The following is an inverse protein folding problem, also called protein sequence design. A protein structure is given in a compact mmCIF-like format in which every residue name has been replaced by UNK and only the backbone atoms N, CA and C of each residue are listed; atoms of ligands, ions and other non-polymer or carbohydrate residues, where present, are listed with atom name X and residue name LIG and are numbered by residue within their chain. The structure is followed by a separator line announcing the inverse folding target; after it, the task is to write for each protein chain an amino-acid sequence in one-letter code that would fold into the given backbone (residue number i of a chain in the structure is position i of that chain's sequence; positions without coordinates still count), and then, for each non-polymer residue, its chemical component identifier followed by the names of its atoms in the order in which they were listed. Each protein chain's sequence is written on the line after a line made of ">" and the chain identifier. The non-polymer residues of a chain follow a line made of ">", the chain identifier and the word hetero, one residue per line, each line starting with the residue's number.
data_IF_007428568006
#
_entry.id   IF_007428568006
#
_cell.length_a   1.000
_cell.length_b   1.000
_cell.length_c   1.000
_cell.angle_alpha   90.00
_cell.angle_beta   90.00
_cell.angle_gamma   90.00
#
_symmetry.space_group_name_H-M   'P 1'
#
loop_
_entity.id
_entity.type
_entity.pdbx_description
1 polymer ?
#
# COMPACT_ATOMS: atom_id res chain seq x y z
N UNK A 1 5.26 -11.50 -36.50
CA UNK A 1 4.44 -9.84 -36.68
C UNK A 1 3.06 -9.66 -36.96
N UNK A 2 2.36 -10.41 -37.25
CA UNK A 2 0.87 -10.64 -37.67
C UNK A 2 -0.19 -10.42 -35.97
N UNK A 3 0.55 -10.94 -35.12
CA UNK A 3 -0.42 -11.65 -33.85
C UNK A 3 -0.59 -9.99 -32.82
N UNK A 4 0.18 -9.39 -32.81
CA UNK A 4 0.12 -8.46 -32.14
C UNK A 4 -0.99 -6.92 -32.56
N UNK A 5 -0.76 -6.78 -33.89
CA UNK A 5 -1.85 -6.20 -33.85
C UNK A 5 -3.45 -6.20 -34.09
N UNK A 6 -3.79 -7.67 -34.32
CA UNK A 6 -4.88 -7.85 -33.96
C UNK A 6 -5.75 -8.04 -32.91
N UNK A 7 -4.23 -8.42 -31.41
CA UNK A 7 -4.36 -8.05 -29.92
C UNK A 7 -4.85 -5.97 -30.00
N UNK A 8 -3.97 -5.21 -30.51
CA UNK A 8 -4.38 -3.90 -30.43
C UNK A 8 -5.18 -3.59 -30.93
N UNK A 9 -6.50 -3.93 -31.85
CA UNK A 9 -6.97 -3.52 -32.66
C UNK A 9 -8.22 -4.11 -31.61
N UNK A 10 -8.43 -5.37 -31.12
CA UNK A 10 -9.15 -5.93 -30.13
C UNK A 10 -9.11 -5.33 -28.76
N UNK A 11 -8.35 -4.55 -28.66
CA UNK A 11 -8.23 -3.93 -27.02
C UNK A 11 -8.77 -2.67 -27.78
N UNK A 12 -8.48 -1.76 -28.48
CA UNK A 12 -8.68 -0.42 -29.14
C UNK A 12 -10.66 -0.93 -29.19
N UNK A 13 -10.71 -1.38 -29.60
CA UNK A 13 -12.21 -2.10 -29.63
C UNK A 13 -13.16 -1.93 -28.57
N UNK A 14 -12.48 -2.39 -28.05
CA UNK A 14 -13.02 -3.01 -26.09
C UNK A 14 -13.06 -1.36 -25.42
N UNK A 15 -11.46 -0.58 -25.89
CA UNK A 15 -11.66 1.09 -25.31
C UNK A 15 -12.86 1.55 -25.42
N UNK A 16 -12.84 1.69 -26.83
CA UNK A 16 -13.82 2.67 -27.43
C UNK A 16 -15.17 2.28 -27.58
N UNK A 17 -15.77 0.84 -27.09
CA UNK A 17 -17.13 0.55 -26.70
C UNK A 17 -17.28 1.16 -25.04
N UNK A 18 -16.31 1.09 -24.35
CA UNK A 18 -16.50 1.17 -22.84
C UNK A 18 -16.66 2.82 -22.41
N UNK A 19 -15.94 3.50 -23.94
CA UNK A 19 -16.22 5.34 -23.73
C UNK A 19 -17.33 5.56 -23.96
N UNK A 20 -17.99 4.81 -24.93
CA UNK A 20 -19.42 5.21 -26.04
C UNK A 20 -20.37 4.70 -25.34
N UNK A 21 -20.74 4.03 -24.67
CA UNK A 21 -21.66 3.47 -23.82
C UNK A 21 -21.86 4.21 -22.05
N UNK A 22 -23.14 4.85 -22.46
CA UNK A 22 -22.98 6.10 -21.31
C UNK A 22 -23.94 5.31 -20.35
N UNK A 23 -24.31 4.31 -20.57
CA UNK A 23 -26.04 3.35 -20.10
C UNK A 23 -25.96 2.59 -18.82
N UNK A 24 -25.60 3.46 -17.66
CA UNK A 24 -25.80 3.65 -16.81
C UNK A 24 -26.50 5.13 -15.80
N UNK A 25 -27.78 5.45 -17.00
CA UNK A 25 -28.70 6.06 -16.23
C UNK A 25 -29.44 5.92 -15.42
N UNK A 26 -29.63 6.64 -14.22
CA UNK A 26 -30.18 6.56 -13.45
C UNK A 26 -31.55 6.38 -13.26
N UNK A 27 -32.54 5.05 -12.59
CA UNK A 27 -33.47 4.65 -12.74
C UNK A 27 -34.20 5.46 -11.61
N UNK A 28 -35.38 6.61 -11.92
CA UNK A 28 -35.59 7.35 -10.61
C UNK A 28 -36.36 6.30 -10.20
N UNK A 29 -36.15 6.43 -8.64
CA UNK A 29 -37.66 5.28 -7.99
C UNK A 29 -38.30 6.31 -8.04
N UNK A 30 -39.41 5.99 -7.98
CA UNK A 30 -40.64 6.67 -7.83
C UNK A 30 -40.67 7.18 -6.20
N UNK A 31 -41.00 8.89 -5.60
CA UNK A 31 -40.93 9.25 -4.57
C UNK A 31 -42.57 8.57 -4.22
N UNK A 32 -42.35 7.53 -3.88
CA UNK A 32 -44.00 7.05 -2.49
C UNK A 32 -43.75 8.07 -1.22
N UNK A 33 -44.61 8.98 -0.88
CA UNK A 33 -44.67 9.46 0.23
C UNK A 33 -44.41 8.70 1.10
N UNK A 34 -43.91 8.91 2.59
CA UNK A 34 -43.76 8.15 3.73
C UNK A 34 -45.07 7.08 3.75
N UNK A 35 -45.45 5.92 4.54
CA UNK A 35 -46.49 5.97 4.99
C UNK A 35 -47.14 5.71 6.13
N UNK A 36 -47.99 6.15 6.48
CA UNK A 36 -48.29 6.49 7.89
C UNK A 36 -48.23 5.04 8.73
N UNK A 37 -47.39 5.20 10.07
CA UNK A 37 -46.92 4.31 10.92
C UNK A 37 -48.52 3.25 11.50
N UNK A 38 -49.82 4.02 10.81
CA UNK A 38 -51.08 2.83 11.46
C UNK A 38 -51.29 1.80 10.39
N UNK A 39 -50.23 1.56 9.26
CA UNK A 39 -50.44 0.89 8.20
C UNK A 39 -49.70 -0.48 8.26
N UNK A 40 -48.90 -0.70 8.98
CA UNK A 40 -48.47 -2.05 9.64
C UNK A 40 -49.09 -3.19 10.06
N UNK A 41 -49.54 -3.84 9.71
CA UNK A 41 -49.98 -5.54 10.09
C UNK A 41 -49.39 -5.97 10.99
N UNK A 42 -49.83 -6.28 12.27
CA UNK A 42 -49.14 -7.20 13.44
C UNK A 42 -48.30 -7.82 13.49
N UNK A 43 -47.56 -8.26 13.83
CA UNK A 43 -46.68 -8.98 14.23
C UNK A 43 -46.69 -10.71 13.82
N UNK A 44 -46.87 -11.28 13.39
CA UNK A 44 -46.95 -12.78 13.40
C UNK A 44 -46.60 -13.28 14.40
N UNK A 45 -47.46 -14.80 15.20
CA UNK A 45 -46.68 -15.33 16.46
C UNK A 45 -45.77 -16.26 15.70
N UNK A 46 -44.69 -16.45 16.57
CA UNK A 46 -43.61 -17.17 16.43
C UNK A 46 -44.58 -18.45 17.09
N UNK A 47 -44.65 -19.46 16.14
CA UNK A 47 -44.18 -20.81 16.48
C UNK A 47 -43.85 -21.46 17.57
N UNK A 48 -44.08 -22.66 18.57
CA UNK A 48 -43.47 -22.64 19.35
C UNK A 48 -42.28 -24.09 18.96
N UNK A 49 -41.29 -23.89 19.34
CA UNK A 49 -40.01 -24.88 18.93
C UNK A 49 -40.73 -26.42 19.22
N UNK A 50 -40.74 -27.36 18.37
CA UNK A 50 -40.73 -28.74 18.46
C UNK A 50 -40.29 -29.50 20.00
N UNK A 51 -40.22 -30.57 21.08
CA UNK A 51 -39.54 -30.70 22.15
C UNK A 51 -38.79 -31.69 21.41
N UNK A 52 -37.79 -31.09 22.48
CA UNK A 52 -36.44 -32.02 22.02
C UNK A 52 -36.54 -33.48 21.82
N UNK A 53 -35.73 -34.01 21.04
CA UNK A 53 -35.72 -35.67 20.83
C UNK A 53 -34.57 -36.50 21.98
N UNK A 54 -35.54 -37.17 22.96
CA UNK A 54 -34.58 -37.82 23.98
C UNK A 54 -33.52 -38.40 23.91
N UNK A 55 -33.01 -38.88 22.34
CA UNK A 55 -31.56 -39.25 21.85
C UNK A 55 -30.60 -38.40 21.98
N UNK A 56 -30.77 -36.82 22.24
CA UNK A 56 -29.88 -36.34 22.13
C UNK A 56 -28.81 -35.45 23.50
N UNK A 57 -29.28 -36.23 24.49
CA UNK A 57 -28.60 -36.20 25.91
C UNK A 57 -27.32 -37.09 25.92
N UNK A 58 -26.03 -36.45 25.94
CA UNK A 58 -25.10 -37.00 26.18
C UNK A 58 -24.89 -38.20 27.07
N UNK A 59 -23.95 -39.12 26.67
CA UNK A 59 -23.72 -40.31 28.11
C UNK A 59 -23.06 -39.83 29.34
N UNK A 60 -23.58 -40.39 30.19
CA UNK A 60 -23.13 -40.17 31.67
C UNK A 60 -21.97 -40.70 31.42
N UNK A 61 -21.01 -39.47 32.34
CA UNK A 61 -19.59 -39.33 32.54
C UNK A 61 -19.02 -40.81 33.34
N UNK A 62 -17.96 -41.45 33.10
CA UNK A 62 -17.80 -42.47 33.98
C UNK A 62 -17.03 -41.50 35.41
N UNK A 63 -17.04 -42.24 36.80
CA UNK A 63 -16.36 -41.50 37.90
C UNK A 63 -14.78 -41.87 37.51
N UNK A 64 -14.15 -40.12 37.94
CA UNK A 64 -13.02 -40.01 37.51
C UNK A 64 -12.24 -40.68 38.70
N UNK A 65 -11.39 -41.58 38.55
CA UNK A 65 -10.77 -42.35 39.44
C UNK A 65 -9.22 -41.26 39.90
N UNK A 66 -9.71 -41.66 41.22
CA UNK A 66 -8.37 -40.32 42.21
C UNK A 66 -6.54 -40.84 41.77
N UNK A 67 -6.39 -39.59 41.46
CA UNK A 67 -4.77 -40.38 41.15
C UNK A 67 -4.08 -40.84 42.77
N UNK A 68 -3.18 -41.50 41.80
CA UNK A 68 -1.91 -42.50 42.50
C UNK A 68 -1.47 -41.65 43.82
N UNK A 69 -0.68 -41.68 44.71
CA UNK A 69 0.05 -41.18 45.73
C UNK A 69 1.12 -40.53 44.96
N UNK A 70 2.45 -39.59 45.53
CA UNK A 70 3.42 -39.20 44.98
C UNK A 70 4.48 -40.27 45.25
N UNK A 71 5.25 -40.79 44.32
CA UNK A 71 6.31 -41.11 44.61
C UNK A 71 7.49 -41.08 45.07
N UNK A 72 8.20 -41.03 45.91
CA UNK A 72 9.46 -40.57 46.60
C UNK A 72 10.42 -40.57 45.67
N UNK A 73 10.98 -38.94 45.99
CA UNK A 73 12.03 -38.98 44.70
C UNK A 73 13.75 -39.38 44.94
N UNK A 74 13.64 -40.38 43.60
CA UNK A 74 14.51 -41.28 43.56
C UNK A 74 15.78 -40.14 43.20
N UNK A 75 17.18 -40.28 44.12
CA UNK A 75 18.15 -39.67 43.78
C UNK A 75 18.71 -39.30 42.48
N UNK A 76 19.06 -38.27 41.99
CA UNK A 76 19.75 -38.13 40.54
C UNK A 76 21.13 -38.87 40.62
N UNK A 77 21.63 -39.21 39.52
CA UNK A 77 23.27 -39.15 39.42
C UNK A 77 23.62 -37.85 39.48
N UNK A 78 24.75 -37.70 39.28
CA UNK A 78 25.77 -36.26 39.06
C UNK A 78 26.04 -35.92 37.79
N UNK A 79 25.61 -34.32 37.43
CA UNK A 79 25.81 -34.49 36.16
C UNK A 79 26.86 -34.33 35.46
N UNK A 80 27.32 -34.69 34.43
CA UNK A 80 28.38 -34.86 33.38
C UNK A 80 29.13 -33.67 33.60
N UNK A 81 30.42 -33.47 33.79
CA UNK A 81 30.80 -32.24 33.41
C UNK A 81 31.00 -31.99 32.20
N UNK A 82 30.70 -30.47 32.00
CA UNK A 82 30.09 -29.78 30.96
C UNK A 82 31.81 -29.76 30.14
N UNK A 83 31.56 -29.44 28.93
CA UNK A 83 32.89 -29.10 28.04
C UNK A 83 32.99 -27.16 28.40
N UNK A 84 33.71 -27.11 28.20
CA UNK A 84 34.34 -25.70 28.29
C UNK A 84 33.57 -24.75 26.80
N UNK A 85 32.85 -24.16 26.52
CA UNK A 85 32.30 -23.65 25.80
C UNK A 85 32.90 -22.13 26.05
N UNK A 86 34.24 -21.63 24.92
CA UNK A 86 34.68 -20.42 25.02
C UNK A 86 33.22 -19.45 25.27
N UNK A 87 33.12 -18.47 26.06
CA UNK A 87 32.27 -17.41 25.81
C UNK A 87 31.43 -17.10 24.44
N UNK A 88 30.07 -16.88 24.60
CA UNK A 88 29.69 -16.50 22.98
C UNK A 88 30.04 -15.32 22.65
N UNK A 89 30.86 -14.76 21.20
CA UNK A 89 30.91 -13.72 21.00
C UNK A 89 30.04 -12.74 21.22
N UNK A 90 30.06 -11.73 22.30
CA UNK A 90 29.08 -10.41 21.91
C UNK A 90 28.70 -10.07 20.44
N UNK A 91 27.13 -10.16 20.16
CA UNK A 91 27.00 -9.62 18.79
C UNK A 91 27.44 -8.21 19.09
N UNK A 92 28.46 -8.03 17.81
CA UNK A 92 29.12 -6.67 17.64
C UNK A 92 27.89 -5.74 17.45
N UNK A 93 27.62 -5.00 18.62
CA UNK A 93 26.76 -3.46 18.34
C UNK A 93 26.90 -2.91 17.33
N UNK A 94 26.56 -2.78 15.82
CA UNK A 94 26.99 -1.35 14.96
C UNK A 94 26.05 -0.82 15.62
N UNK A 95 27.20 0.18 15.71
CA UNK A 95 27.11 1.59 16.27
C UNK A 95 26.23 2.40 15.43
N UNK A 96 25.52 2.73 15.62
CA UNK A 96 25.46 4.01 14.35
C UNK A 96 25.90 5.01 13.78
N UNK A 97 26.85 4.90 12.62
CA UNK A 97 27.81 5.90 12.60
C UNK A 97 27.21 7.51 12.07
N UNK A 98 27.31 7.85 13.59
CA UNK A 98 26.94 9.51 13.96
C UNK A 98 27.58 10.32 12.24
N UNK A 99 27.72 10.00 11.02
CA UNK A 99 28.28 10.28 9.84
C UNK A 99 26.51 11.13 9.50
N UNK A 100 26.71 12.66 8.93
CA UNK A 100 25.64 12.67 8.34
C UNK A 100 25.60 12.09 7.38
N UNK A 101 24.32 11.86 6.75
CA UNK A 101 23.65 10.79 5.88
C UNK A 101 24.31 11.78 4.86
N UNK A 102 25.12 10.83 3.47
CA UNK A 102 25.66 12.05 2.69
C UNK A 102 23.99 12.47 1.89
N UNK A 103 24.19 13.64 1.34
CA UNK A 103 23.15 14.12 0.57
C UNK A 103 22.76 13.19 -0.75
N UNK A 104 21.39 12.66 -0.55
CA UNK A 104 20.86 12.31 -2.29
C UNK A 104 21.04 13.48 -3.43
N UNK A 105 21.21 12.94 -4.56
CA UNK A 105 21.54 13.56 -6.13
C UNK A 105 20.51 14.30 -6.04
N UNK A 106 19.32 13.78 -5.53
CA UNK A 106 18.15 14.76 -5.69
C UNK A 106 17.99 15.64 -4.63
N UNK A 107 18.82 15.69 -3.33
CA UNK A 107 18.76 16.66 -2.47
C UNK A 107 18.36 17.88 -2.64
N UNK A 108 17.89 18.98 -2.00
CA UNK A 108 17.40 20.48 -2.82
C UNK A 108 16.97 20.54 -4.41
N UNK A 109 17.08 19.68 -4.83
CA UNK A 109 17.11 20.00 -6.38
C UNK A 109 16.00 20.80 -7.04
N UNK A 110 14.82 20.72 -6.25
CA UNK A 110 13.42 21.41 -6.63
C UNK A 110 13.56 22.36 -5.07
N UNK A 111 13.97 23.28 -4.49
CA UNK A 111 13.99 23.70 -3.07
C UNK A 111 13.13 25.34 -3.99
N UNK A 112 12.38 25.80 -2.87
CA UNK A 112 11.52 26.66 -3.32
C UNK A 112 10.68 26.94 -4.22
N UNK A 113 10.56 25.43 -4.97
CA UNK A 113 9.31 25.55 -5.83
C UNK A 113 8.01 25.10 -5.16
N UNK A 114 7.93 23.82 -4.04
CA UNK A 114 6.84 23.83 -3.21
C UNK A 114 7.35 23.75 -1.69
N UNK A 115 5.93 24.68 -0.58
CA UNK A 115 6.61 24.70 0.31
C UNK A 115 5.62 23.60 1.24
N UNK A 116 4.64 23.02 0.65
CA UNK A 116 3.77 22.06 1.47
C UNK A 116 3.75 20.90 0.86
N UNK A 117 3.99 19.49 1.35
CA UNK A 117 3.23 18.94 0.42
C UNK A 117 2.36 17.61 1.32
N UNK A 118 1.38 16.96 0.33
CA UNK A 118 0.18 16.40 1.09
C UNK A 118 0.60 15.63 0.41
N UNK A 119 0.29 14.15 1.13
CA UNK A 119 0.49 12.74 0.46
C UNK A 119 -0.87 12.21 1.18
N UNK A 120 -0.89 11.05 -0.46
CA UNK A 120 -2.46 9.84 0.12
C UNK A 120 -1.45 8.46 -0.73
N UNK A 121 -2.18 7.53 0.29
CA UNK A 121 -1.73 5.99 -0.04
C UNK A 121 -1.78 5.00 0.27
N UNK A 122 -1.36 3.98 0.14
CA UNK A 122 -1.22 2.78 1.30
C UNK A 122 0.58 3.05 1.90
N UNK A 123 0.44 1.41 2.36
CA UNK A 123 2.24 1.13 2.52
C UNK A 123 2.99 1.41 1.94
N UNK A 124 2.78 1.98 0.68
CA UNK A 124 3.78 2.20 -0.03
C UNK A 124 4.07 3.91 0.17
N UNK A 125 3.71 4.85 0.59
CA UNK A 125 3.81 5.74 1.14
C UNK A 125 3.14 6.31 2.28
N UNK A 126 2.60 5.42 3.51
CA UNK A 126 2.58 6.00 4.89
C UNK A 126 3.94 5.53 5.35
N UNK A 127 3.99 7.11 6.47
CA UNK A 127 4.92 7.47 7.06
C UNK A 127 4.69 7.14 8.41
N UNK A 128 3.60 6.98 8.83
CA UNK A 128 3.24 6.17 10.53
C UNK A 128 1.92 6.11 10.38
N UNK A 129 1.27 6.12 10.02
CA UNK A 129 -0.80 6.29 10.15
C UNK A 129 -0.97 4.67 10.66
N UNK A 130 -0.57 3.81 10.29
CA UNK A 130 -1.34 2.74 10.58
C UNK A 130 -0.39 2.49 11.72
N UNK A 131 0.55 3.00 11.95
CA UNK A 131 1.03 2.77 14.10
C UNK A 131 0.33 3.41 14.64
N UNK A 132 -0.38 4.65 14.32
CA UNK A 132 -1.19 5.43 15.45
C UNK A 132 -2.99 4.93 15.64
N UNK A 133 -3.23 4.16 14.52
CA UNK A 133 -4.43 3.70 14.41
C UNK A 133 -4.38 1.81 15.33
N UNK A 134 -3.41 1.59 16.15
CA UNK A 134 -3.03 0.06 16.59
C UNK A 134 -3.28 -0.65 15.67
N UNK A 135 -3.06 -2.11 16.45
CA UNK A 135 -2.53 -3.68 15.85
C UNK A 135 -4.37 -3.93 14.99
N UNK A 136 -4.78 -3.04 13.77
CA UNK A 136 -5.64 -3.06 12.52
C UNK A 136 -5.12 -4.33 11.96
N UNK A 137 -3.62 -4.41 11.37
CA UNK A 137 -3.23 -5.49 10.75
C UNK A 137 -2.22 -6.22 11.61
N UNK A 138 -1.57 -7.25 10.99
CA UNK A 138 -0.34 -8.00 11.03
C UNK A 138 0.90 -7.27 10.60
N UNK A 139 0.85 -6.35 9.39
CA UNK A 139 1.94 -5.70 9.21
C UNK A 139 2.14 -4.22 10.10
N UNK A 140 1.23 -3.90 10.52
CA UNK A 140 1.51 -2.51 11.35
C UNK A 140 2.06 -2.68 12.48
N UNK A 141 1.92 -3.83 13.42
CA UNK A 141 2.90 -4.53 14.36
C UNK A 141 4.38 -4.71 13.91
N UNK A 142 4.62 -5.19 12.49
CA UNK A 142 6.04 -5.62 12.42
C UNK A 142 6.46 -4.35 11.95
N UNK A 143 6.19 -3.35 11.22
CA UNK A 143 6.44 -2.05 10.98
C UNK A 143 7.40 -1.12 12.22
N UNK A 144 6.25 -1.68 13.35
CA UNK A 144 6.90 -0.97 15.06
C UNK A 144 7.94 -1.61 15.08
N UNK A 145 8.23 -2.35 14.85
CA UNK A 145 9.83 -3.11 15.44
C UNK A 145 11.06 -3.04 14.22
N UNK A 146 12.03 -3.48 14.77
CA UNK A 146 13.07 -4.17 14.13
C UNK A 146 12.95 -5.12 12.96
N UNK A 147 13.10 -5.26 12.21
CA UNK A 147 14.10 -4.58 11.65
C UNK A 147 13.97 -3.20 10.14
N UNK A 148 12.45 -3.32 10.37
CA UNK A 148 12.13 -2.10 9.46
C UNK A 148 12.69 -0.78 10.00
N UNK A 149 13.19 0.11 9.05
CA UNK A 149 13.56 1.15 8.77
C UNK A 149 15.01 0.63 9.42
N UNK A 150 15.93 0.07 9.16
CA UNK A 150 17.34 -0.17 9.97
C UNK A 150 18.38 0.38 9.24
N UNK A 151 17.82 0.60 7.58
CA UNK A 151 18.87 1.39 7.07
C UNK A 151 19.35 2.77 7.33
N UNK A 152 18.39 3.69 6.93
CA UNK A 152 18.46 4.70 7.54
C UNK A 152 18.43 5.32 8.78
N UNK A 153 17.04 4.60 9.47
CA UNK A 153 16.76 5.86 10.69
C UNK A 153 17.40 4.87 12.25
N UNK A 154 18.42 3.98 11.71
CA UNK A 154 18.89 2.58 12.62
C UNK A 154 17.68 2.39 13.91
N UNK A 155 16.47 2.44 13.48
CA UNK A 155 15.44 2.47 14.76
C UNK A 155 14.32 2.25 13.76
N UNK A 156 13.12 1.96 14.48
CA UNK A 156 11.53 1.87 13.62
C UNK A 156 11.15 3.37 12.90
N UNK A 157 11.03 3.18 12.05
CA UNK A 157 10.68 4.31 11.25
C UNK A 157 9.40 4.55 10.77
N UNK A 158 8.61 3.22 11.39
CA UNK A 158 6.77 3.05 10.72
C UNK A 158 6.44 2.95 9.77
N UNK A 159 7.63 2.81 9.06
CA UNK A 159 7.69 2.77 7.42
C UNK A 159 7.78 1.01 6.91
N UNK A 160 7.01 0.63 5.60
CA UNK A 160 7.30 -0.83 6.01
C UNK A 160 8.57 -0.78 4.43
N UNK A 161 9.30 -0.82 4.77
CA UNK A 161 10.61 -0.70 4.20
C UNK A 161 11.75 -0.54 5.13
N UNK A 162 13.31 -1.30 4.74
CA UNK A 162 14.24 -0.93 5.70
C UNK A 162 14.92 0.32 5.62
N UNK A 163 14.40 1.26 5.06
CA UNK A 163 14.08 2.80 5.48
C UNK A 163 13.55 3.41 4.72
N UNK A 164 13.64 4.47 3.42
CA UNK A 164 13.13 5.93 2.88
C UNK A 164 12.39 5.25 1.92
N UNK A 165 10.51 6.00 1.77
CA UNK A 165 9.79 5.82 0.94
C UNK A 165 10.22 6.76 -0.47
N UNK A 166 9.53 6.12 -1.78
CA UNK A 166 9.60 7.39 -2.64
C UNK A 166 9.31 8.94 -2.30
N UNK A 167 8.36 9.02 -1.11
CA UNK A 167 8.25 10.56 -1.03
C UNK A 167 8.62 10.94 -0.08
N UNK A 168 9.43 10.28 0.80
CA UNK A 168 10.76 10.62 1.58
C UNK A 168 11.86 11.30 1.00
N UNK A 169 12.14 10.56 -0.76
CA UNK A 169 13.00 11.22 -1.14
C UNK A 169 12.26 12.12 -2.17
N UNK A 170 10.99 12.27 -2.01
CA UNK A 170 10.66 13.43 -3.07
C UNK A 170 9.86 14.80 -2.09
N UNK A 171 10.36 14.99 -0.79
CA UNK A 171 10.30 15.99 0.08
C UNK A 171 11.88 16.51 0.28
N UNK A 172 12.90 15.52 0.26
CA UNK A 172 14.25 15.80 0.01
C UNK A 172 14.30 16.14 -0.99
N UNK A 173 14.11 16.14 -2.31
CA UNK A 173 14.23 16.78 -3.46
C UNK A 173 13.35 18.05 -3.59
N UNK A 174 12.67 18.26 -2.41
CA UNK A 174 11.95 19.68 -2.82
C UNK A 174 12.33 20.62 -1.56
N UNK A 175 13.29 20.04 -0.76
CA UNK A 175 14.09 20.60 0.21
C UNK A 175 13.32 20.94 1.20
N UNK A 176 12.36 19.81 1.58
CA UNK A 176 11.14 20.07 2.59
C UNK A 176 11.37 18.63 3.86
N UNK A 177 11.03 18.57 5.05
CA UNK A 177 11.14 17.57 6.30
C UNK A 177 10.45 16.25 5.71
N UNK A 178 10.99 15.52 5.97
CA UNK A 178 9.43 14.10 5.76
C UNK A 178 8.49 14.33 6.57
N UNK A 179 7.33 14.00 5.90
CA UNK A 179 6.12 14.01 6.00
C UNK A 179 6.10 13.39 7.44
N UNK A 180 5.21 14.25 8.23
CA UNK A 180 4.82 13.54 9.53
C UNK A 180 3.11 12.99 9.20
N UNK A 181 3.00 11.99 9.83
CA UNK A 181 1.50 10.99 9.69
C UNK A 181 0.30 11.80 10.19
N UNK A 182 -0.77 11.99 9.75
CA UNK A 182 -1.33 12.97 10.43
C UNK A 182 -2.22 12.52 11.40
N UNK A 183 -2.37 11.17 11.97
CA UNK A 183 -2.57 10.86 13.38
C UNK A 183 -1.87 11.00 14.32
N UNK A 184 -0.57 11.59 14.58
CA UNK A 184 0.59 12.25 14.80
C UNK A 184 0.09 13.48 15.66
N UNK A 185 -0.94 13.66 16.41
CA UNK A 185 -1.56 15.13 16.33
C UNK A 185 -0.31 15.90 17.40
N UNK A 186 0.79 15.84 17.83
CA UNK A 186 1.96 16.37 17.98
C UNK A 186 2.93 16.87 17.11
N UNK A 187 2.12 16.75 16.08
CA UNK A 187 3.40 16.83 14.68
C UNK A 187 3.36 18.08 14.19
N UNK A 188 4.30 18.73 13.70
CA UNK A 188 4.30 20.04 13.02
C UNK A 188 3.88 19.55 11.97
N UNK A 189 2.96 20.30 11.26
CA UNK A 189 1.99 20.13 9.61
C UNK A 189 2.52 20.97 8.68
N UNK A 190 3.65 22.72 8.94
CA UNK A 190 3.60 23.48 8.11
C UNK A 190 4.56 23.13 6.96
N UNK A 191 5.12 22.09 6.58
CA UNK A 191 5.37 21.99 5.25
C UNK A 191 5.10 20.69 4.59
N UNK A 192 3.47 19.89 5.39
CA UNK A 192 2.88 19.17 5.05
C UNK A 192 2.42 18.08 5.96
N UNK A 193 1.77 17.36 4.95
CA UNK A 193 1.30 15.66 6.35
C UNK A 193 0.73 14.76 5.07
N UNK A 194 0.99 13.74 5.76
CA UNK A 194 0.54 12.12 4.71
C UNK A 194 -0.59 11.55 5.44
N UNK A 195 -1.21 11.18 4.68
CA UNK A 195 -2.43 10.84 5.04
C UNK A 195 -2.72 9.12 4.58
N UNK A 196 -1.94 8.97 3.76
CA UNK A 196 -1.94 7.20 3.42
C UNK A 196 -1.98 6.42 4.73
N UNK A 197 -2.29 4.91 4.89
CA UNK A 197 -2.22 4.04 5.54
C UNK A 197 -2.06 3.30 5.37
N UNK A 198 -1.25 2.58 5.94
CA UNK A 198 -1.11 0.78 5.31
C UNK A 198 -2.46 -0.18 5.11
N UNK A 199 -1.94 -1.10 3.96
CA UNK A 199 -3.30 -1.82 4.15
C UNK A 199 -4.60 -1.11 3.31
N UNK A 200 -4.81 -0.16 3.19
CA UNK A 200 -5.52 0.83 2.87
C UNK A 200 -6.20 0.66 1.30
N UNK A 201 -7.57 0.69 0.93
CA UNK A 201 -8.19 0.13 -0.59
C UNK A 201 -9.08 1.10 -0.84
N UNK A 202 -8.88 1.26 -2.09
CA UNK A 202 -10.17 2.22 -3.22
C UNK A 202 -11.23 1.98 -3.12
N UNK A 203 -11.19 0.43 -2.61
CA UNK A 203 -12.92 -0.03 -2.71
C UNK A 203 -13.32 -0.13 -0.70
N UNK A 204 -14.29 -0.14 -0.78
CA UNK A 204 -14.81 -0.10 0.33
C UNK A 204 -14.59 -1.51 0.77
N UNK A 205 -14.95 -1.47 2.07
CA UNK A 205 -14.57 -2.96 3.34
C UNK A 205 -15.65 -3.78 2.87
N UNK A 206 -16.71 -3.53 2.31
CA UNK A 206 -17.83 -4.48 2.58
C UNK A 206 -17.94 -4.97 1.71
N UNK A 207 -17.39 -4.57 -0.11
CA UNK A 207 -17.29 -5.59 -1.00
C UNK A 207 -16.51 -6.99 -0.75
N UNK A 208 -15.33 -6.51 0.15
CA UNK A 208 -14.43 -7.77 0.97
C UNK A 208 -14.84 -8.42 1.65
N UNK A 209 -15.56 -7.91 2.89
CA UNK A 209 -16.46 -8.58 3.51
C UNK A 209 -17.23 -9.75 3.42
N UNK A 210 -17.83 -9.50 1.93
CA UNK A 210 -18.62 -10.47 1.44
C UNK A 210 -17.39 -11.60 0.96
N UNK A 211 -16.29 -11.24 0.51
CA UNK A 211 -15.40 -12.55 -0.30
C UNK A 211 -15.28 -13.47 0.64
N UNK A 212 -15.72 -14.80 0.86
CA UNK A 212 -14.52 -15.98 1.28
C UNK A 212 -13.13 -15.63 1.20
N UNK A 213 -12.51 -15.36 2.70
CA UNK A 213 -11.40 -15.13 2.49
C UNK A 213 -10.38 -16.21 2.11
N UNK A 214 -9.61 -16.25 0.89
CA UNK A 214 -8.21 -17.04 0.91
C UNK A 214 -7.33 -16.52 1.60
N UNK A 215 -7.21 -15.38 1.74
CA UNK A 215 -6.01 -14.63 2.54
C UNK A 215 -6.06 -14.18 3.60
N UNK A 216 -5.81 -14.49 4.84
CA UNK A 216 -5.80 -14.03 6.37
C UNK A 216 -4.84 -12.25 5.96
N UNK A 217 -4.87 -11.72 5.27
CA UNK A 217 -4.68 -9.87 5.32
C UNK A 217 -5.90 -9.25 6.22
N UNK A 218 -6.43 -9.01 7.30
CA UNK A 218 -6.98 -8.30 8.08
C UNK A 218 -6.16 -7.01 7.53
N UNK A 219 -6.58 -6.67 6.94
CA UNK A 219 -6.43 -5.41 6.27
C UNK A 219 -7.06 -4.34 6.81
N UNK A 220 -6.52 -2.66 7.21
CA UNK A 220 -7.51 -2.19 7.72
C UNK A 220 -8.68 -1.78 7.11
N UNK A 221 -9.71 -1.40 7.75
CA UNK A 221 -11.43 -1.24 7.16
C UNK A 221 -11.18 0.15 6.53
N UNK A 222 -9.80 0.86 6.67
CA UNK A 222 -9.92 2.29 5.84
C UNK A 222 -9.38 2.31 4.55
N UNK A 223 -9.91 2.87 3.92
CA UNK A 223 -9.47 3.16 2.27
C UNK A 223 -8.94 4.60 2.29
N UNK A 224 -8.77 4.93 0.54
CA UNK A 224 -8.65 6.49 0.26
C UNK A 224 -9.86 7.24 0.39
N UNK A 225 -11.00 6.87 0.43
CA UNK A 225 -12.14 7.71 0.53
C UNK A 225 -12.19 8.34 2.45
N UNK A 226 -11.87 7.87 3.17
CA UNK A 226 -11.34 8.31 4.65
C UNK A 226 -10.30 9.12 4.58
N UNK A 227 -8.68 8.73 3.75
CA UNK A 227 -7.96 10.13 3.99
C UNK A 227 -8.36 11.03 3.17
N UNK A 228 -9.12 10.89 2.38
CA UNK A 228 -10.35 12.35 1.57
C UNK A 228 -10.91 13.04 2.46
N UNK A 229 -11.40 12.41 3.66
CA UNK A 229 -12.50 13.18 4.94
C UNK A 229 -11.17 13.70 5.71
N UNK A 230 -10.26 12.92 5.92
CA UNK A 230 -9.23 13.53 6.65
C UNK A 230 -8.75 14.83 5.97
N UNK A 231 -8.34 14.11 4.95
CA UNK A 231 -7.96 15.98 4.31
C UNK A 231 -9.14 17.35 4.06
N UNK A 232 -10.37 16.89 4.11
CA UNK A 232 -11.24 18.14 4.07
C UNK A 232 -11.06 19.02 5.38
N UNK A 233 -10.91 17.98 6.76
CA UNK A 233 -10.88 18.04 7.74
C UNK A 233 -9.47 19.14 7.99
N UNK A 234 -8.68 18.87 8.02
CA UNK A 234 -7.21 19.21 7.68
C UNK A 234 -7.56 20.80 6.78
N UNK A 235 -7.57 20.31 5.94
CA UNK A 235 -8.33 21.86 4.77
C UNK A 235 -8.96 22.93 5.60
N UNK A 236 -9.56 22.49 6.75
CA UNK A 236 -10.94 23.37 6.68
C UNK A 236 -10.09 24.21 8.18
N UNK A 237 -9.60 23.36 9.62
CA UNK A 237 -8.84 23.44 10.53
C UNK A 237 -7.90 24.04 10.98
N UNK A 238 -6.99 23.84 9.36
CA UNK A 238 -5.75 23.67 9.75
C UNK A 238 -5.13 24.54 8.30
N UNK A 239 -5.10 23.78 7.11
CA UNK A 239 -4.09 24.41 5.73
C UNK A 239 -4.76 25.97 5.70
N UNK A 240 -6.06 25.95 5.94
CA UNK A 240 -6.98 27.34 5.63
C UNK A 240 -7.68 27.80 6.42
N UNK A 241 -7.14 27.44 7.74
CA UNK A 241 -7.73 28.55 9.28
C UNK A 241 -7.46 30.00 8.97
N UNK A 242 -8.41 30.29 8.92
CA UNK A 242 -8.15 31.98 9.70
C UNK A 242 -8.08 32.33 7.53
N UNK A 243 -8.07 31.88 6.93
CA UNK A 243 -7.82 32.92 5.69
C UNK A 243 -8.95 32.25 4.93
N UNK A 244 -9.35 33.45 3.99
CA UNK A 244 -10.52 33.11 3.26
C UNK A 244 -10.80 33.02 2.11
N UNK A 245 -11.36 32.75 0.82
CA UNK A 245 -11.22 31.91 -0.27
C UNK A 245 -10.45 32.29 -1.09
N UNK A 246 -10.02 33.36 -1.62
CA UNK A 246 -8.68 33.92 -2.15
C UNK A 246 -7.49 33.78 -1.65
N UNK A 247 -7.35 33.70 -0.22
CA UNK A 247 -6.13 33.46 -0.19
C UNK A 247 -5.74 32.01 0.45
N UNK A 248 -6.60 31.31 0.52
CA UNK A 248 -6.35 29.35 1.07
C UNK A 248 -6.62 29.21 -0.89
N UNK A 249 -6.67 29.40 -1.20
CA UNK A 249 -6.67 29.13 -3.49
C UNK A 249 -5.50 30.00 -3.71
N UNK A 250 -4.96 30.84 -3.63
CA UNK A 250 -3.58 30.89 -3.38
C UNK A 250 -2.54 30.44 -2.40
N UNK A 251 -2.44 29.91 -1.47
CA UNK A 251 -2.16 29.10 -0.44
C UNK A 251 -1.79 27.57 -1.28
N UNK A 252 -3.20 27.18 -1.93
CA UNK A 252 -3.10 25.94 -2.42
C UNK A 252 -2.31 25.76 -3.74
N UNK A 253 -1.71 26.88 -4.41
CA UNK A 253 -0.72 26.74 -5.69
C UNK A 253 0.80 26.14 -5.18
N UNK A 254 0.96 26.32 -3.68
CA UNK A 254 1.99 25.77 -3.28
C UNK A 254 2.41 24.73 -3.54
N UNK A 255 0.74 24.18 -2.72
CA UNK A 255 0.67 22.41 -2.69
C UNK A 255 1.24 21.75 -3.80
N UNK A 256 2.10 20.75 -3.53
CA UNK A 256 2.46 19.62 -4.43
C UNK A 256 1.57 18.19 -3.59
N UNK A 257 0.48 18.08 -4.33
CA UNK A 257 -0.16 16.83 -4.37
C UNK A 257 -0.14 15.64 -4.65
N UNK A 258 0.51 14.69 -3.70
CA UNK A 258 0.91 13.43 -4.10
C UNK A 258 0.12 12.30 -3.58
N UNK A 259 -0.75 11.44 -4.83
CA UNK A 259 -1.75 10.76 -4.59
C UNK A 259 -0.51 9.35 -5.15
N UNK A 260 0.02 9.04 -3.98
CA UNK A 260 1.27 7.52 -3.93
C UNK A 260 0.32 6.26 -4.76
N UNK A 261 0.92 4.83 -5.42
CA UNK A 261 0.22 4.20 -5.62
C UNK A 261 -1.04 3.49 -4.42
N UNK A 262 -2.02 3.41 -4.97
CA UNK A 262 -3.31 2.62 -4.43
C UNK A 262 -3.71 1.77 -5.35
N UNK A 263 -4.15 0.32 -4.87
CA UNK A 263 -4.99 0.13 -5.27
C UNK A 263 -4.27 -2.24 -5.24
N UNK A 264 -2.73 -1.97 -4.91
CA UNK A 264 -2.26 -3.11 -4.30
C UNK A 264 -3.14 -4.19 -3.38
N UNK A 265 -3.35 -3.92 -2.21
CA UNK A 265 -3.91 -3.95 -1.70
C UNK A 265 -5.63 -4.59 -2.12
N UNK A 266 -6.14 -3.70 -3.01
CA UNK A 266 -7.60 -4.38 -3.53
C UNK A 266 -7.24 -5.60 -4.27
N UNK A 267 -6.63 -5.66 -4.95
CA UNK A 267 -5.52 -6.60 -5.59
C UNK A 267 -5.59 -8.43 -4.59
N UNK A 268 -4.65 -7.53 -3.60
CA UNK A 268 -4.37 -8.49 -2.77
C UNK A 268 -5.47 -9.59 -2.27
N UNK A 269 -6.42 -8.38 -1.76
CA UNK A 269 -7.59 -9.13 -0.90
C UNK A 269 -8.81 -9.88 -2.35
N UNK A 270 -8.74 -9.25 -3.72
CA UNK A 270 -9.12 -10.28 -4.67
C UNK A 270 -8.91 -11.61 -5.56
N UNK A 271 -7.66 -11.82 -5.22
CA UNK A 271 -7.03 -12.95 -5.51
C UNK A 271 -7.15 -14.28 -4.42
N UNK A 272 -7.31 -14.94 -5.72
CA UNK A 272 -7.86 -16.25 -5.54
C UNK A 272 -9.44 -16.46 -5.08
N UNK A 273 -10.21 -15.32 -5.11
CA UNK A 273 -12.23 -15.15 -5.00
C UNK A 273 -12.55 -14.90 -6.21
N UNK A 274 -13.97 -14.99 -6.42
CA UNK A 274 -14.71 -15.49 -7.73
C UNK A 274 -14.60 -14.28 -8.21
N UNK A 275 -13.82 -13.15 -8.00
CA UNK A 275 -14.31 -11.20 -8.44
C UNK A 275 -13.10 -11.16 -9.52
N UNK A 276 -13.36 -10.83 -11.20
CA UNK A 276 -12.53 -10.97 -11.64
C UNK A 276 -11.64 -9.78 -11.61
N UNK A 277 -10.14 -10.03 -11.26
CA UNK A 277 -9.37 -8.68 -11.32
C UNK A 277 -9.27 -7.68 -12.31
N UNK A 278 -9.85 -7.83 -13.29
CA UNK A 278 -10.03 -6.58 -14.26
C UNK A 278 -11.04 -6.17 -13.71
N UNK A 279 -12.55 -6.35 -12.72
CA UNK A 279 -13.25 -6.01 -12.39
C UNK A 279 -12.73 -5.02 -11.38
N UNK A 280 -11.91 -5.30 -10.52
CA UNK A 280 -10.86 -4.91 -9.48
C UNK A 280 -10.60 -3.51 -9.49
N UNK A 281 -9.67 -3.56 -11.56
CA UNK A 281 -9.10 -2.83 -11.54
C UNK A 281 -9.88 -1.60 -12.51
N UNK A 282 -10.62 -1.52 -12.69
CA UNK A 282 -11.80 -0.53 -13.29
C UNK A 282 -12.39 0.38 -11.98
N UNK A 283 -12.92 -0.58 -11.04
CA UNK A 283 -13.51 -0.23 -9.67
C UNK A 283 -12.33 1.22 -8.79
N UNK A 284 -11.13 0.50 -8.83
CA UNK A 284 -9.82 0.55 -8.05
C UNK A 284 -9.88 2.06 -8.66
N UNK A 285 -9.52 2.77 -9.72
CA UNK A 285 -9.53 3.72 -10.56
C UNK A 285 -10.61 4.29 -10.42
N UNK A 286 -11.82 4.45 -10.49
CA UNK A 286 -13.02 4.63 -10.56
C UNK A 286 -13.02 5.68 -8.75
N UNK A 287 -12.62 5.30 -7.72
CA UNK A 287 -12.01 5.86 -6.47
C UNK A 287 -10.91 6.55 -6.62
N UNK A 288 -9.55 5.94 -7.23
CA UNK A 288 -8.72 7.60 -6.93
C UNK A 288 -9.11 8.13 -8.30
N UNK A 289 -9.54 8.03 -9.37
CA UNK A 289 -9.86 9.37 -9.91
C UNK A 289 -10.74 10.38 -9.19
N UNK A 290 -11.96 9.99 -8.54
CA UNK A 290 -12.66 10.81 -7.53
C UNK A 290 -11.97 11.54 -6.27
N UNK A 291 -10.61 11.06 -5.89
CA UNK A 291 -10.03 11.49 -4.90
C UNK A 291 -9.58 12.59 -5.63
N UNK A 292 -8.64 12.57 -7.36
CA UNK A 292 -8.47 13.56 -7.73
C UNK A 292 -9.03 14.67 -8.04
N UNK A 293 -9.97 14.06 -8.13
CA UNK A 293 -11.52 15.06 -8.95
C UNK A 293 -11.88 15.98 -7.66
N UNK A 294 -11.96 15.01 -6.56
CA UNK A 294 -12.25 15.95 -5.17
C UNK A 294 -11.13 17.17 -4.41
N UNK A 295 -9.96 16.72 -4.74
CA UNK A 295 -8.50 17.19 -4.89
C UNK A 295 -8.78 18.73 -6.09
N UNK A 296 -8.97 18.70 -6.94
CA UNK A 296 -9.26 19.85 -7.79
C UNK A 296 -10.24 20.55 -7.63
N UNK A 297 -11.38 20.18 -7.40
CA UNK A 297 -12.74 20.65 -7.01
C UNK A 297 -12.25 21.51 -5.23
N UNK A 298 -11.81 21.09 -4.71
CA UNK A 298 -11.18 21.83 -3.67
C UNK A 298 -9.93 22.58 -3.48
N UNK A 299 -9.38 22.77 -4.97
CA UNK A 299 -8.23 23.57 -4.83
C UNK A 299 -7.32 23.35 -5.36
N UNK A 300 -6.80 21.83 -5.95
CA UNK A 300 -5.63 21.63 -5.82
C UNK A 300 -5.45 22.29 -7.40
N UNK A 301 -3.76 22.62 -7.78
CA UNK A 301 -2.92 23.14 -8.46
C UNK A 301 -1.89 21.88 -9.19
N UNK A 302 -1.20 21.37 -8.45
CA UNK A 302 -0.02 20.49 -8.90
C UNK A 302 -0.30 19.25 -8.23
N UNK A 303 -0.90 18.25 -8.95
CA UNK A 303 -0.94 16.79 -8.70
C UNK A 303 -0.26 15.60 -9.35
N UNK A 304 0.71 14.64 -8.76
CA UNK A 304 1.63 13.66 -9.05
C UNK A 304 0.61 12.67 -8.59
N UNK A 305 0.15 11.65 -9.47
CA UNK A 305 -0.40 10.11 -9.71
C UNK A 305 -0.08 8.96 -9.49
N UNK A 306 0.60 8.33 -8.82
CA UNK A 306 1.37 7.14 -9.18
C UNK A 306 0.17 5.96 -9.92
N UNK A 307 0.81 5.20 -10.55
CA UNK A 307 0.22 3.82 -11.07
C UNK A 307 0.88 2.49 -10.43
N UNK A 308 0.02 1.69 -10.67
CA UNK A 308 0.67 0.39 -9.75
C UNK A 308 2.15 -0.41 -10.70
N UNK A 309 3.04 -0.62 -9.57
CA UNK A 309 4.05 -1.55 -10.40
C UNK A 309 3.64 -2.32 -10.79
N UNK A 310 4.30 -3.38 -11.43
CA UNK A 310 3.78 -4.68 -12.04
C UNK A 310 3.69 -5.71 -10.69
N UNK A 311 2.73 -5.80 -10.14
CA UNK A 311 2.58 -6.78 -8.70
C UNK A 311 2.98 -8.13 -8.77
N UNK A 312 2.59 -8.58 -10.43
CA UNK A 312 2.74 -10.02 -10.25
C UNK A 312 4.27 -10.67 -9.84
N UNK A 313 4.95 -9.63 -10.43
CA UNK A 313 6.71 -9.74 -9.73
C UNK A 313 6.75 -9.44 -8.43
N UNK A 314 6.03 -9.27 -7.43
CA UNK A 314 5.94 -9.12 -6.03
C UNK A 314 6.45 -10.72 -5.56
N UNK A 315 7.85 -10.91 -4.47
CA UNK A 315 7.41 -12.28 -4.44
C UNK A 315 6.54 -12.99 -3.69
N UNK A 316 5.47 -12.06 -3.18
CA UNK A 316 3.82 -12.63 -2.37
C UNK A 316 3.15 -13.27 -3.92
N UNK A 317 3.35 -12.38 -4.66
CA UNK A 317 2.64 -12.83 -6.03
C UNK A 317 2.99 -14.37 -7.01
N UNK A 318 4.01 -14.02 -6.84
CA UNK A 318 5.21 -15.40 -7.55
C UNK A 318 4.54 -16.58 -6.37
N UNK A 319 4.70 -16.52 -5.11
CA UNK A 319 4.88 -17.62 -4.60
C UNK A 319 3.57 -18.42 -4.61
N UNK A 320 2.44 -17.47 -4.89
CA UNK A 320 1.06 -18.05 -4.77
C UNK A 320 0.29 -18.46 -6.35
N UNK A 321 1.43 -17.96 -7.39
CA UNK A 321 1.13 -18.30 -8.75
C UNK A 321 1.72 -19.73 -9.72
N UNK A 322 0.81 -20.30 -9.88
CA UNK A 322 1.87 -21.82 -10.30
C UNK A 322 2.69 -21.57 -11.34
N UNK A 323 3.71 -22.67 -12.01
CA UNK A 323 4.52 -22.15 -13.08
C UNK A 323 3.81 -22.18 -14.00
N UNK A 324 2.86 -22.79 -14.38
CA UNK A 324 2.46 -22.57 -15.55
C UNK A 324 1.55 -21.20 -15.75
N UNK A 325 1.46 -20.37 -14.99
CA UNK A 325 0.52 -19.31 -15.30
C UNK A 325 1.49 -17.95 -14.99
N UNK A 326 2.78 -18.46 -14.81
CA UNK A 326 3.94 -17.32 -14.77
C UNK A 326 4.66 -16.97 -16.58
N UNK A 327 4.91 -15.78 -16.58
CA UNK A 327 5.75 -15.13 -17.76
C UNK A 327 6.98 -15.62 -17.89
N UNK A 328 8.16 -15.35 -18.90
CA UNK A 328 9.31 -16.03 -18.68
C UNK A 328 10.37 -14.80 -18.42
N UNK A 329 9.75 -13.96 -17.48
CA UNK A 329 10.59 -13.74 -15.92
C UNK A 329 10.15 -14.10 -14.78
N UNK A 330 9.21 -14.85 -14.71
CA UNK A 330 8.64 -15.87 -14.06
C UNK A 330 7.45 -14.83 -12.75
N UNK A 331 6.76 -13.94 -13.27
CA UNK A 331 6.32 -12.85 -12.80
C UNK A 331 4.54 -13.35 -13.55
N UNK A 332 3.76 -13.74 -12.19
CA UNK A 332 2.32 -13.88 -12.55
C UNK A 332 1.78 -13.06 -13.68
N UNK A 333 1.57 -13.75 -14.71
CA UNK A 333 0.85 -13.00 -16.03
C UNK A 333 -0.39 -12.87 -15.54
N UNK A 334 -1.50 -13.04 -14.31
CA UNK A 334 -2.58 -13.19 -14.97
C UNK A 334 -2.63 -11.72 -13.94
N UNK A 335 -2.04 -11.44 -12.65
CA UNK A 335 -1.88 -10.67 -11.71
C UNK A 335 -1.12 -9.07 -12.65
N UNK A 336 0.00 -9.07 -13.46
CA UNK A 336 0.25 -8.63 -14.49
C UNK A 336 -0.82 -7.86 -15.35
N UNK A 337 -1.44 -8.64 -16.33
CA UNK A 337 -2.74 -8.20 -16.88
C UNK A 337 -3.60 -7.21 -16.31
N UNK A 338 -4.04 -7.48 -15.30
CA UNK A 338 -5.39 -6.67 -14.83
C UNK A 338 -4.24 -5.13 -13.98
N UNK A 339 -3.14 -5.17 -13.54
CA UNK A 339 -2.19 -4.28 -13.19
C UNK A 339 -2.16 -3.36 -14.73
N UNK A 340 -1.65 -4.30 -15.98
CA UNK A 340 -2.10 -2.91 -17.05
C UNK A 340 -3.11 -2.27 -17.34
N UNK A 341 -4.62 -3.02 -17.23
CA UNK A 341 -5.61 -2.60 -17.46
C UNK A 341 -5.88 -1.23 -16.43
N UNK A 342 -5.28 -1.44 -15.07
CA UNK A 342 -5.00 -0.25 -14.32
C UNK A 342 -4.69 0.15 -14.80
N UNK A 343 -3.46 0.71 -14.71
CA UNK A 343 -2.56 1.81 -15.51
C UNK A 343 -3.53 2.29 -16.52
N UNK A 344 -3.75 1.80 -17.60
CA UNK A 344 -4.27 1.91 -18.96
C UNK A 344 -5.58 3.03 -18.81
N UNK A 345 -6.33 2.52 -18.15
CA UNK A 345 -7.58 3.03 -17.15
C UNK A 345 -7.11 4.52 -16.69
N UNK A 346 -6.30 4.44 -15.91
CA UNK A 346 -5.72 4.97 -15.14
C UNK A 346 -5.66 6.78 -15.64
N UNK A 347 -4.66 6.39 -16.70
CA UNK A 347 -3.44 7.36 -17.52
C UNK A 347 -4.62 7.63 -18.12
N UNK A 348 -5.54 7.34 -18.86
CA UNK A 348 -6.72 8.16 -19.94
C UNK A 348 -7.75 8.84 -18.79
N UNK A 349 -8.78 8.61 -18.08
CA UNK A 349 -8.96 9.26 -16.90
C UNK A 349 -8.08 10.72 -16.62
N UNK A 350 -6.65 10.61 -16.38
CA UNK A 350 -5.54 11.64 -16.02
C UNK A 350 -5.94 12.51 -17.65
N UNK A 351 -5.72 11.66 -18.89
CA UNK A 351 -5.75 12.38 -19.88
C UNK A 351 -6.75 13.37 -19.75
N UNK A 352 -8.50 12.60 -19.79
CA UNK A 352 -9.06 13.39 -19.61
C UNK A 352 -9.27 14.64 -19.02
N UNK A 353 -8.52 14.68 -17.72
CA UNK A 353 -8.62 15.28 -16.40
C UNK A 353 -7.95 16.77 -16.52
N UNK A 354 -6.55 16.50 -17.96
CA UNK A 354 -5.84 17.36 -18.20
C UNK A 354 -6.42 18.64 -19.41
N UNK A 355 -7.76 17.62 -19.91
CA UNK A 355 -7.93 18.62 -21.00
C UNK A 355 -9.55 19.43 -20.35
N UNK A 356 -9.81 18.63 -18.94
CA UNK A 356 -11.52 19.31 -18.53
C UNK A 356 -10.91 20.57 -17.63
N UNK A 357 -9.26 20.24 -16.82
CA UNK A 357 -8.57 21.24 -16.02
C UNK A 357 -7.43 21.64 -16.58
N UNK A 358 -7.41 22.60 -17.49
CA UNK A 358 -6.18 22.89 -18.50
C UNK A 358 -5.37 23.97 -17.28
N UNK A 359 -5.69 24.45 -16.18
CA UNK A 359 -5.04 25.47 -15.12
C UNK A 359 -4.22 24.31 -14.10
N UNK A 360 -4.62 22.63 -14.09
CA UNK A 360 -3.95 21.99 -13.53
C UNK A 360 -2.67 21.70 -13.72
N UNK A 361 -2.11 20.92 -13.20
CA UNK A 361 -0.83 20.23 -13.62
C UNK A 361 -1.40 18.95 -13.15
N UNK A 362 -1.63 17.81 -13.66
CA UNK A 362 -1.44 16.48 -13.40
C UNK A 362 -0.80 15.47 -14.39
N UNK A 363 0.29 14.53 -13.25
CA UNK A 363 1.49 14.00 -13.87
C UNK A 363 1.30 12.75 -13.25
N UNK A 364 1.15 11.75 -14.09
CA UNK A 364 1.32 10.07 -13.65
C UNK A 364 2.39 10.08 -13.94
N UNK A 365 3.12 9.51 -12.55
CA UNK A 365 4.22 8.99 -12.54
C UNK A 365 4.37 7.08 -12.54
N UNK A 366 4.67 6.25 -13.64
CA UNK A 366 4.63 5.32 -13.86
C UNK A 366 5.53 4.66 -13.24
N UNK A 367 5.05 3.76 -12.31
CA UNK A 367 5.58 3.06 -11.62
C UNK A 367 5.79 1.69 -12.54
N UNK A 368 5.40 1.48 -13.10
CA UNK A 368 5.29 0.16 -14.14
C UNK A 368 6.64 0.33 -15.06
N UNK A 369 6.50 1.21 -15.77
CA UNK A 369 7.86 1.61 -16.51
C UNK A 369 9.18 1.65 -15.74
N UNK A 370 8.83 2.08 -14.84
CA UNK A 370 9.95 2.78 -13.54
C UNK A 370 10.77 1.69 -13.09
N UNK A 371 9.88 0.15 -12.30
CA UNK A 371 9.97 -0.87 -12.01
C UNK A 371 10.70 -1.84 -12.96
N UNK A 372 10.37 -1.78 -14.10
CA UNK A 372 10.81 -2.45 -15.31
C UNK A 372 12.23 -1.93 -15.83
N UNK A 373 12.52 -1.02 -15.78
CA UNK A 373 13.81 -0.22 -16.14
C UNK A 373 14.51 -0.37 -15.12
N UNK A 374 14.62 -1.09 -14.27
CA UNK A 374 15.42 -1.76 -12.79
C UNK A 374 15.55 -2.84 -12.80
N UNK A 375 14.26 -3.63 -12.69
CA UNK A 375 14.55 -4.78 -12.82
C UNK A 375 14.88 -6.00 -13.75
N UNK A 376 14.60 -4.94 -15.39
CA UNK A 376 15.40 -5.23 -16.43
C UNK A 376 16.75 -5.09 -16.70
N UNK A 377 17.93 -4.05 -15.78
CA UNK A 377 18.68 -4.13 -16.01
C UNK A 377 19.48 -3.86 -14.47
N UNK A 378 19.26 -4.79 -14.08
CA UNK A 378 19.79 -5.05 -12.43
C UNK A 378 20.83 -4.39 -12.19
N UNK A 379 22.26 -4.57 -12.72
CA UNK A 379 23.62 -4.81 -12.86
C UNK A 379 24.15 -3.06 -12.84
N UNK A 380 23.05 -2.11 -13.29
CA UNK A 380 22.97 -0.81 -13.69
C UNK A 380 23.03 -0.30 -12.25
N UNK A 381 21.91 -0.68 -11.33
CA UNK A 381 21.38 -0.13 -10.40
C UNK A 381 22.22 -0.89 -9.20
N UNK A 382 23.29 -1.63 -9.46
CA UNK A 382 23.84 -2.62 -8.25
C UNK A 382 22.75 -3.74 -7.74
N UNK A 383 21.31 -4.34 -7.96
CA UNK A 383 20.97 -4.91 -7.81
C UNK A 383 21.47 -6.88 -7.93
N UNK A 384 21.39 -7.46 -7.53
CA UNK A 384 21.58 -8.47 -7.54
C UNK A 384 20.58 -9.59 -7.46
N UNK A 385 19.38 -9.45 -6.35
CA UNK A 385 18.11 -10.13 -6.48
C UNK A 385 16.91 -9.82 -6.94
N UNK A 386 15.99 -9.93 -7.60
CA UNK A 386 15.14 -9.49 -8.48
C UNK A 386 13.87 -10.16 -8.06
N UNK A 387 13.90 -11.75 -7.49
CA UNK A 387 12.89 -12.00 -6.88
C UNK A 387 12.99 -12.59 -5.93
N UNK A 388 14.04 -12.32 -4.61
CA UNK A 388 14.00 -12.51 -3.52
C UNK A 388 13.57 -11.48 -2.50
N UNK A 389 13.19 -11.62 -1.40
CA UNK A 389 13.40 -10.83 -0.25
C UNK A 389 14.39 -10.67 0.58
N UNK A 390 15.31 -9.01 1.09
CA UNK A 390 15.64 -9.19 2.03
C UNK A 390 15.62 -9.57 3.27
N UNK A 391 14.16 -9.58 3.82
CA UNK A 391 13.58 -9.61 4.87
C UNK A 391 12.78 -10.96 4.74
N UNK A 392 13.07 -12.04 5.06
CA UNK A 392 11.99 -13.24 5.48
C UNK A 392 12.37 -14.85 5.68
N UNK A 393 11.60 -15.67 5.20
CA UNK A 393 11.63 -16.93 5.71
C UNK A 393 12.84 -17.81 4.83
N UNK A 394 14.27 -17.95 5.54
CA UNK A 394 15.20 -18.09 4.85
C UNK A 394 15.32 -19.82 4.12
N UNK A 395 14.36 -20.17 4.32
CA UNK A 395 14.11 -21.90 3.86
C UNK A 395 13.34 -22.19 2.27
N UNK A 396 12.94 -20.62 2.18
CA UNK A 396 12.28 -20.85 0.78
C UNK A 396 13.22 -20.26 -0.58
N UNK A 397 13.08 -20.27 -1.86
CA UNK A 397 13.35 -20.34 -2.85
C UNK A 397 14.06 -18.40 -3.04
N UNK A 398 12.69 -17.92 -2.63
CA UNK A 398 12.41 -16.70 -2.94
C UNK A 398 13.06 -15.82 -0.93
N UNK A 399 13.01 -16.68 -0.31
CA UNK A 399 13.48 -16.23 1.27
C UNK A 399 11.55 -15.53 1.86
N UNK A 400 10.76 -15.92 1.12
CA UNK A 400 9.55 -15.40 1.14
C UNK A 400 8.31 -16.55 1.70
N UNK A 401 7.87 -16.46 2.59
CA UNK A 401 6.73 -17.51 3.10
C UNK A 401 5.60 -16.71 3.60
N UNK A 402 4.39 -16.73 3.19
CA UNK A 402 3.52 -16.37 3.54
C UNK A 402 3.11 -15.99 5.56
N UNK A 403 3.75 -17.40 5.62
CA UNK A 403 2.98 -17.75 6.93
C UNK A 403 4.22 -17.41 8.20
N UNK A 404 4.96 -16.91 7.60
CA UNK A 404 6.15 -16.45 8.31
C UNK A 404 6.81 -14.93 8.04
N UNK A 405 6.28 -14.00 7.67
CA UNK A 405 7.04 -12.75 7.31
C UNK A 405 8.00 -12.17 8.33
N UNK A 406 8.34 -11.17 7.32
CA UNK A 406 9.70 -10.30 7.82
C UNK A 406 9.33 -10.04 9.16
N UNK A 407 10.24 -9.98 9.98
CA UNK A 407 10.30 -9.70 11.91
C UNK A 407 9.45 -11.08 12.76
N UNK A 408 8.68 -12.21 11.81
CA UNK A 408 8.67 -13.03 12.39
C UNK A 408 9.60 -14.14 12.98
N UNK A 409 9.38 -15.19 13.89
CA UNK A 409 10.52 -16.16 14.36
C UNK A 409 10.36 -16.65 13.37
N UNK A 410 12.12 -17.03 13.32
CA UNK A 410 12.64 -18.01 12.14
C UNK A 410 12.68 -16.97 10.62
N UNK A 411 12.49 -15.76 10.88
CA UNK A 411 12.69 -14.99 9.65
C UNK A 411 14.58 -14.47 10.35
N UNK A 412 14.88 -13.89 8.81
CA UNK A 412 16.43 -13.52 8.66
C UNK A 412 16.49 -12.10 7.40
N UNK A 413 17.44 -11.74 7.90
CA UNK A 413 17.61 -10.25 7.16
C UNK A 413 18.73 -10.37 6.30
N UNK A 414 18.88 -9.86 5.16
CA UNK A 414 19.73 -9.72 3.91
C UNK A 414 20.91 -9.27 4.65
N UNK A 415 22.32 -9.91 4.23
CA UNK A 415 23.64 -8.32 4.78
C UNK A 415 23.65 -7.11 4.22
N UNK A 416 23.35 -6.79 2.58
CA UNK A 416 22.65 -5.37 2.03
C UNK A 416 21.38 -5.57 1.48
N UNK A 417 20.85 -4.70 2.38
CA UNK A 417 19.39 -3.95 1.39
C UNK A 417 19.25 -3.41 -0.08
N UNK A 418 20.45 -2.91 0.09
CA UNK A 418 20.95 -1.78 -1.52
C UNK A 418 20.74 -3.31 -2.53
N UNK A 419 21.00 -4.21 -2.64
CA UNK A 419 21.03 -5.50 -3.40
C UNK A 419 19.82 -6.60 -4.03
N UNK A 420 18.42 -5.98 -3.17
CA UNK A 420 17.82 -6.23 -3.57
C UNK A 420 16.60 -5.35 -4.03
N UNK A 421 15.26 -6.06 -4.55
CA UNK A 421 13.86 -5.04 -5.07
C UNK A 421 13.23 -5.44 -3.81
N UNK A 422 13.34 -6.23 -3.45
CA UNK A 422 11.93 -6.53 -2.36
C UNK A 422 12.56 -6.52 -1.01
N UNK A 423 11.91 -5.84 0.20
CA UNK A 423 12.16 -5.86 0.88
C UNK A 423 11.66 -7.28 1.85
N UNK A 424 10.06 -7.36 2.17
CA UNK A 424 9.65 -8.26 2.73
C UNK A 424 9.07 -8.98 1.97
N UNK A 425 8.82 -9.03 0.62
CA UNK A 425 7.96 -9.93 -0.20
C UNK A 425 6.61 -8.86 -1.49
N UNK A 426 6.45 -7.82 -0.58
CA UNK A 426 5.88 -7.05 -0.65
C UNK A 426 6.18 -5.40 -1.21
N UNK A 427 6.96 -5.72 -0.26
CA UNK A 427 7.43 -3.62 -0.27
C UNK A 427 8.77 -3.57 -0.66
N UNK A 428 9.30 -2.25 -1.37
CA UNK A 428 10.62 -2.26 -1.89
C UNK A 428 11.25 -1.86 -0.60
N UNK A 429 12.46 -2.40 -0.95
CA UNK A 429 13.44 -1.59 -0.36
C UNK A 429 13.51 -0.28 -0.62
N UNK A 430 14.67 0.42 0.35
CA UNK A 430 14.94 1.86 0.53
C UNK A 430 15.48 1.97 -1.10
N UNK A 431 16.49 1.43 -1.22
CA UNK A 431 17.66 1.22 -2.92
C UNK A 431 16.30 1.36 -4.09
N UNK A 432 15.40 -0.04 -3.34
CA UNK A 432 14.33 0.42 -5.24
C UNK A 432 13.78 1.57 -4.94
N UNK A 433 13.36 2.29 -3.73
CA UNK A 433 12.58 3.40 -3.62
C UNK A 433 13.21 4.60 -4.23
N UNK A 434 14.37 4.51 -3.98
CA UNK A 434 15.66 5.82 -4.73
C UNK A 434 15.60 5.59 -5.66
N UNK A 435 16.06 4.20 -6.62
CA UNK A 435 16.11 4.06 -7.89
C UNK A 435 14.40 4.49 -8.49
N UNK A 436 13.54 4.30 -8.12
CA UNK A 436 12.41 4.11 -8.35
C UNK A 436 12.27 5.67 -8.55
N UNK A 437 12.47 6.34 -7.77
CA UNK A 437 12.26 7.93 -7.37
C UNK A 437 12.83 8.95 -8.75
N UNK A 438 14.27 8.21 -8.61
CA UNK A 438 15.07 8.55 -9.63
C UNK A 438 14.54 8.53 -11.39
N UNK A 439 13.53 7.53 -11.23
CA UNK A 439 13.35 7.21 -12.63
C UNK A 439 12.59 8.36 -13.03
N UNK A 440 11.63 8.52 -11.69
CA UNK A 440 10.62 9.54 -12.01
C UNK A 440 10.94 11.04 -12.01
N UNK A 441 12.26 11.31 -11.58
CA UNK A 441 12.92 12.30 -11.60
C UNK A 441 13.38 12.76 -13.23
N UNK A 442 14.08 11.57 -13.28
CA UNK A 442 15.41 11.68 -14.38
C UNK A 442 14.65 11.04 -15.59
N UNK A 443 14.25 10.02 -15.51
CA UNK A 443 14.48 9.24 -16.65
C UNK A 443 12.78 8.93 -17.42
N UNK A 444 12.25 10.17 -17.43
CA UNK A 444 10.98 10.12 -18.01
C UNK A 444 9.94 8.98 -17.86
N UNK A 445 10.07 8.58 -16.56
CA UNK A 445 9.19 7.77 -16.37
C UNK A 445 7.75 8.48 -15.28
N UNK A 446 7.33 9.70 -15.76
CA UNK A 446 6.64 10.38 -15.60
C UNK A 446 5.75 11.05 -16.66
N UNK A 447 4.33 11.11 -16.81
CA UNK A 447 3.60 11.80 -18.09
C UNK A 447 2.24 12.91 -17.79
N UNK A 448 2.72 13.71 -18.05
CA UNK A 448 3.88 14.57 -18.83
C UNK A 448 4.83 14.40 -17.68
N UNK A 449 6.13 15.02 -18.02
CA UNK A 449 7.24 14.88 -17.46
C UNK A 449 7.58 15.75 -16.24
N UNK A 450 8.46 15.56 -15.26
CA UNK A 450 8.05 15.67 -13.70
C UNK A 450 8.27 17.10 -13.47
N UNK A 451 9.63 17.55 -14.29
CA UNK A 451 10.08 18.85 -14.55
C UNK A 451 8.19 20.17 -15.04
N UNK A 452 7.30 19.60 -15.32
CA UNK A 452 6.70 20.03 -15.70
C UNK A 452 5.53 20.92 -14.62
N UNK A 453 6.00 20.01 -13.78
CA UNK A 453 5.47 20.95 -11.99
C UNK A 453 6.39 22.13 -11.78
N UNK A 454 7.20 22.61 -12.48
CA UNK A 454 8.44 23.73 -12.11
C UNK A 454 8.22 24.56 -13.08
N UNK A 455 7.47 24.56 -14.42
CA UNK A 455 7.38 25.74 -15.32
C UNK A 455 6.21 26.66 -14.77
N UNK A 456 5.42 26.17 -14.35
CA UNK A 456 4.70 27.15 -13.86
C UNK A 456 5.19 28.09 -12.76
N UNK A 457 6.30 28.20 -11.66
CA UNK A 457 6.72 28.34 -10.94
C UNK A 457 8.40 29.19 -10.89
N UNK A 458 8.53 30.24 -11.22
CA UNK A 458 9.64 30.93 -11.47
C UNK A 458 10.37 30.64 -9.01
N UNK A 459 11.21 30.52 -9.22
CA UNK A 459 11.42 30.12 -7.95
C UNK A 459 11.66 31.95 -7.17
N UNK A 460 11.08 31.80 -6.58
CA UNK A 460 11.17 33.23 -5.74
C UNK A 460 12.36 33.64 -4.93
#
# INVERSE_FOLDING_TARGET
>A
MTNFKCISLLLAIVLVSLILNPTFAHNPKHNRPPRDPKDCPPPIPKKPKPPRDPKDCPPPQEPKQDPPPPEEPKQEPPPPKEPTQDPPEEPKIVTPSNEPEKPTPFHNLYIGYFSIVIAFGDSYTDTGNAQYMGSITITTTESSSSPYGSTTFGKKSNRLSDGRLVIDFITDALGLPTLPPYKETKANFDNGVNFAIAGATTLANDLFSKLKRIFLWKGTPLGIMTELDWYKKYQIDQLCKGLDQKACAEKLKTVLFWVGEIGINDFSRAVGSKIPLSSIAKSSVTYTVELVRTLIRNGAKNIVVQGLPPLGCLPLDISITPLSLRDRSGCSQIVNAAVVIHNQILQAKLELYRKLFPDVTIIYADSWKAFYAIRNNPQKYKIQEVNKTCCGFKQDDMNFNLQSLCGASGTSICDDPSKYISWDGIHPTESMNYHMTDQYINHQCCNPPFQELMKKKAPK
#
